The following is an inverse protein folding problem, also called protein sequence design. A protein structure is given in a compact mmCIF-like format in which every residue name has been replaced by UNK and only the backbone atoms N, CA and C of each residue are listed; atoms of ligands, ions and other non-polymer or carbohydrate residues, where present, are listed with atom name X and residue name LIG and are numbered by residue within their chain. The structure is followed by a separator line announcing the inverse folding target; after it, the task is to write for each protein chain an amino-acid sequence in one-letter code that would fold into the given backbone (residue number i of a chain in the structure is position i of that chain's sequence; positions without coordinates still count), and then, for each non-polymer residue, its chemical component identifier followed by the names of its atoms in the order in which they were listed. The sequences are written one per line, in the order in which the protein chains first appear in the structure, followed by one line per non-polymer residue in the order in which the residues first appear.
data_IF_173707235145
#
_entry.id   IF_173707235145
#
_cell.length_a   1.000
_cell.length_b   1.000
_cell.length_c   1.000
_cell.angle_alpha   90.00
_cell.angle_beta   90.00
_cell.angle_gamma   90.00
#
_symmetry.space_group_name_H-M   'P 1'
#
loop_
_entity.id
_entity.type
_entity.pdbx_description
1 polymer ?
#
# COMPACT_ATOMS: atom_id res chain seq x y z
N UNK A 1 -1.42 -25.65 -3.71
CA UNK A 1 -1.14 -24.55 -4.32
C UNK A 1 -1.59 -23.27 -3.36
N UNK A 2 -1.23 -22.43 -3.04
CA UNK A 2 -1.65 -21.20 -2.42
C UNK A 2 -2.07 -19.85 -2.88
N UNK A 3 -3.04 -19.38 -3.45
CA UNK A 3 -3.78 -18.41 -4.25
C UNK A 3 -3.81 -17.68 -3.71
N UNK A 4 -3.48 -16.21 -3.56
CA UNK A 4 -3.46 -15.14 -2.63
C UNK A 4 -3.98 -13.70 -3.27
N UNK A 5 -5.01 -13.44 -3.90
CA UNK A 5 -5.82 -12.46 -3.92
C UNK A 5 -6.70 -11.90 -4.07
N UNK A 6 -6.85 -10.50 -3.64
CA UNK A 6 -7.84 -9.25 -3.55
C UNK A 6 -8.66 -8.74 -2.44
N UNK A 7 -8.60 -7.75 -1.63
CA UNK A 7 -7.45 -6.74 -0.60
C UNK A 7 -8.38 -6.42 0.27
N UNK A 8 -8.04 -5.92 1.88
CA UNK A 8 -8.43 -4.78 2.51
C UNK A 8 -6.72 -4.04 2.32
N UNK A 9 -7.26 -3.00 1.74
CA UNK A 9 -6.23 -2.31 1.27
C UNK A 9 -5.26 -1.22 2.37
N UNK A 10 -4.39 -1.72 2.47
CA UNK A 10 -3.38 -0.42 3.30
C UNK A 10 -2.23 0.60 2.48
N UNK A 11 -2.83 1.64 2.89
CA UNK A 11 -2.19 2.54 2.32
C UNK A 11 -1.19 3.44 2.55
N UNK A 12 -0.32 2.72 3.69
CA UNK A 12 0.58 3.72 4.87
C UNK A 12 1.67 4.56 3.67
N UNK A 13 1.02 5.66 3.10
CA UNK A 13 1.96 6.80 2.83
C UNK A 13 2.27 7.61 3.85
N UNK A 14 3.13 8.16 4.18
CA UNK A 14 3.10 9.50 5.02
C UNK A 14 3.84 10.12 4.28
N UNK A 15 2.93 11.68 4.28
CA UNK A 15 3.78 12.86 3.07
C UNK A 15 4.02 13.75 4.60
N UNK A 16 5.44 14.66 4.56
CA UNK A 16 5.54 15.90 5.53
C UNK A 16 4.41 16.93 4.84
N UNK A 17 3.83 17.44 5.66
CA UNK A 17 2.93 18.41 5.70
C UNK A 17 3.31 19.47 6.29
N UNK A 18 4.45 20.11 5.98
CA UNK A 18 5.05 21.11 7.07
C UNK A 18 4.47 22.87 7.12
N UNK A 19 3.87 23.30 7.93
CA UNK A 19 3.49 24.68 8.04
C UNK A 19 4.69 25.70 7.68
N UNK A 20 4.57 26.64 6.99
CA UNK A 20 5.45 27.66 6.93
C UNK A 20 6.34 28.45 8.15
N UNK A 21 5.80 28.16 9.31
CA UNK A 21 5.95 28.53 10.48
C UNK A 21 6.88 28.12 11.12
N UNK A 22 7.84 27.43 10.61
CA UNK A 22 9.48 27.60 11.65
C UNK A 22 10.27 26.67 10.66
N UNK A 23 11.27 27.67 9.97
CA UNK A 23 12.28 26.69 9.38
C UNK A 23 13.01 25.94 9.70
N UNK A 24 13.75 26.18 11.17
CA UNK A 24 14.58 25.69 12.42
C UNK A 24 13.89 23.89 12.64
N UNK A 25 12.53 24.02 12.94
CA UNK A 25 11.88 22.95 13.32
C UNK A 25 11.97 21.91 12.08
N UNK A 26 11.67 22.79 10.67
CA UNK A 26 11.61 21.88 9.06
C UNK A 26 12.84 21.09 8.90
N UNK A 27 14.26 22.12 9.23
CA UNK A 27 15.49 21.79 9.31
C UNK A 27 15.65 20.64 9.81
N UNK A 28 15.21 20.43 11.54
CA UNK A 28 15.57 19.54 12.48
C UNK A 28 14.92 18.30 12.01
N UNK A 29 13.24 17.93 11.68
CA UNK A 29 13.25 17.28 11.14
C UNK A 29 13.53 16.42 10.46
N UNK A 30 14.29 17.36 8.64
CA UNK A 30 14.82 16.52 7.73
C UNK A 30 15.93 16.00 8.07
N UNK A 31 17.26 16.74 9.31
CA UNK A 31 18.08 16.26 9.69
C UNK A 31 17.89 14.87 10.18
N UNK A 32 16.81 14.77 11.62
CA UNK A 32 16.74 13.37 12.06
C UNK A 32 16.18 12.63 10.68
N UNK A 33 15.24 12.53 9.92
CA UNK A 33 15.48 12.07 8.57
C UNK A 33 16.02 10.98 8.40
N UNK A 34 17.38 11.73 7.96
CA UNK A 34 18.92 11.06 7.16
C UNK A 34 19.60 10.56 8.41
N UNK A 35 19.30 11.08 9.82
CA UNK A 35 20.18 10.11 10.59
C UNK A 35 20.84 8.89 10.72
N UNK A 36 20.11 7.95 10.48
CA UNK A 36 20.38 6.63 10.31
C UNK A 36 22.01 6.29 9.46
N UNK A 37 22.98 5.70 10.41
CA UNK A 37 24.10 5.50 9.54
C UNK A 37 24.20 4.40 9.67
N UNK A 38 24.75 3.48 8.48
CA UNK A 38 25.18 2.21 8.25
C UNK A 38 26.50 1.61 8.70
N UNK A 39 27.34 0.84 9.53
CA UNK A 39 28.14 0.03 10.09
C UNK A 39 28.05 -1.32 9.24
N UNK A 40 29.01 -1.60 8.18
CA UNK A 40 29.10 -2.49 7.18
C UNK A 40 30.37 -2.83 7.23
N UNK A 41 30.58 -3.85 6.39
CA UNK A 41 31.85 -4.48 5.89
C UNK A 41 31.65 -4.98 4.47
N UNK A 42 30.94 -3.70 3.57
CA UNK A 42 31.16 -3.94 2.13
C UNK A 42 30.10 -4.85 1.81
N UNK A 43 29.29 -5.66 2.57
CA UNK A 43 28.66 -7.46 2.16
C UNK A 43 27.55 -7.55 1.33
N UNK A 44 27.40 -7.94 0.79
CA UNK A 44 26.30 -8.79 0.07
C UNK A 44 25.36 -9.71 0.93
N UNK A 45 24.52 -9.69 1.24
CA UNK A 45 23.32 -10.65 2.17
C UNK A 45 21.93 -11.14 1.61
N UNK A 46 21.76 -12.71 1.64
CA UNK A 46 20.76 -12.72 1.07
C UNK A 46 19.66 -12.92 2.50
N UNK A 47 18.72 -12.32 2.52
CA UNK A 47 17.50 -12.56 3.58
C UNK A 47 15.95 -13.13 3.02
N UNK A 48 15.45 -14.43 3.55
CA UNK A 48 14.39 -14.63 3.25
C UNK A 48 13.27 -13.73 3.45
N UNK A 49 12.04 -13.30 2.45
CA UNK A 49 11.07 -12.41 2.58
C UNK A 49 9.86 -13.65 2.64
N UNK A 50 8.94 -12.75 3.06
CA UNK A 50 7.67 -13.32 3.44
C UNK A 50 6.54 -12.33 2.91
N UNK A 51 5.32 -13.07 1.88
CA UNK A 51 4.70 -12.05 1.29
C UNK A 51 3.20 -12.69 1.94
N UNK A 52 3.44 -11.68 2.72
CA UNK A 52 1.52 -11.36 3.52
C UNK A 52 0.97 -10.49 3.35
N UNK A 53 -0.55 -10.43 2.83
CA UNK A 53 -1.56 -10.21 2.56
C UNK A 53 -0.64 -8.84 1.60
N UNK A 54 -0.09 -9.13 0.45
CA UNK A 54 0.42 -8.51 -0.37
C UNK A 54 1.47 -7.58 -0.10
N UNK A 55 1.80 -7.13 1.06
CA UNK A 55 2.95 -7.06 1.78
C UNK A 55 4.17 -7.45 1.87
N UNK A 56 5.56 -7.47 1.72
CA UNK A 56 6.98 -7.87 2.05
C UNK A 56 7.16 -7.62 3.41
N UNK A 57 7.70 -8.90 4.09
CA UNK A 57 7.73 -8.72 5.45
C UNK A 57 9.41 -9.49 5.67
N UNK A 58 10.05 -8.24 6.23
CA UNK A 58 11.64 -9.35 6.83
C UNK A 58 11.52 -9.35 7.66
N UNK A 59 12.19 -10.62 8.85
CA UNK A 59 12.57 -10.36 9.69
C UNK A 59 14.16 -9.86 9.98
N UNK A 60 14.31 -9.29 11.18
CA UNK A 60 15.70 -8.29 11.42
C UNK A 60 15.52 -8.28 12.58
N UNK A 61 16.51 -7.63 13.40
CA UNK A 61 16.59 -7.39 14.93
C UNK A 61 16.85 -6.14 15.23
N UNK A 62 16.14 -5.83 16.04
CA UNK A 62 15.94 -4.67 17.02
C UNK A 62 16.51 -4.54 18.06
N UNK A 63 17.55 -3.94 17.83
CA UNK A 63 18.47 -3.70 19.84
C UNK A 63 18.60 -5.40 20.32
N UNK A 64 19.12 -6.53 19.54
CA UNK A 64 19.45 -7.84 19.26
C UNK A 64 17.66 -8.86 19.56
N UNK A 65 16.72 -8.30 19.53
CA UNK A 65 15.34 -8.97 20.02
C UNK A 65 14.79 -8.98 18.40
N UNK A 66 14.82 -10.17 17.69
CA UNK A 66 13.71 -10.43 16.61
C UNK A 66 12.70 -9.98 16.31
N UNK A 67 11.96 -9.01 15.33
CA UNK A 67 10.93 -8.77 14.90
C UNK A 67 10.80 -8.73 13.93
N UNK A 68 9.38 -8.92 12.83
CA UNK A 68 8.92 -8.83 11.38
C UNK A 68 8.37 -7.11 11.27
N UNK A 69 9.08 -6.62 9.86
CA UNK A 69 9.03 -5.56 9.75
C UNK A 69 8.46 -5.59 8.45
N UNK A 70 7.26 -5.16 7.98
CA UNK A 70 7.05 -4.41 6.45
C UNK A 70 7.45 -3.64 5.39
N UNK A 71 8.43 -3.95 4.50
CA UNK A 71 9.37 -3.17 3.65
C UNK A 71 8.21 -1.91 2.95
N UNK A 72 8.40 -1.12 3.04
CA UNK A 72 7.84 0.43 2.96
C UNK A 72 8.32 1.91 2.77
N UNK A 73 8.90 1.77 1.54
CA UNK A 73 9.60 2.66 1.00
C UNK A 73 8.86 3.95 0.76
N UNK A 74 7.04 4.04 1.31
CA UNK A 74 6.03 5.17 0.82
C UNK A 74 5.96 5.76 2.17
N UNK A 75 6.44 5.31 3.04
CA UNK A 75 6.31 5.40 5.03
C UNK A 75 7.94 5.99 5.02
N UNK A 76 7.76 7.33 5.06
CA UNK A 76 9.24 8.34 4.85
C UNK A 76 10.32 7.84 6.32
N UNK A 77 9.56 7.73 7.66
CA UNK A 77 10.24 6.97 9.21
C UNK A 77 10.11 5.58 9.04
N UNK A 78 11.53 4.93 9.70
CA UNK A 78 10.32 3.60 9.84
C UNK A 78 9.17 3.62 11.11
N UNK A 79 8.38 2.89 11.40
CA UNK A 79 7.16 3.03 11.98
C UNK A 79 7.50 1.75 13.17
N UNK A 80 7.12 1.22 14.39
CA UNK A 80 6.88 0.71 15.22
C UNK A 80 5.89 0.12 16.05
N UNK A 81 4.52 -0.52 16.17
CA UNK A 81 3.58 -0.97 17.35
C UNK A 81 4.27 0.22 18.60
N UNK A 82 3.14 1.20 19.06
CA UNK A 82 3.75 1.99 20.43
C UNK A 82 3.65 1.04 21.81
N UNK A 83 3.16 -0.33 21.29
CA UNK A 83 3.15 -1.56 22.87
C UNK A 83 4.25 -1.75 22.67
N UNK A 84 5.37 -1.98 21.92
CA UNK A 84 6.71 -2.89 21.93
C UNK A 84 7.67 -1.78 21.81
N UNK A 85 7.62 -0.74 21.86
CA UNK A 85 8.72 0.64 22.07
C UNK A 85 9.57 0.15 23.40
N UNK A 86 8.72 -0.19 24.37
CA UNK A 86 9.80 -1.06 25.85
C UNK A 86 9.91 -2.31 25.63
N UNK A 87 9.55 -2.81 24.72
CA UNK A 87 10.09 -4.35 24.68
C UNK A 87 11.20 -4.04 23.68
N UNK A 88 11.53 -2.99 23.04
CA UNK A 88 12.80 -3.40 21.91
C UNK A 88 13.72 -2.30 22.08
N UNK A 89 13.59 -1.36 23.44
CA UNK A 89 14.53 -0.71 23.78
C UNK A 89 14.64 0.51 23.29
N UNK A 90 13.60 0.94 22.07
CA UNK A 90 13.88 2.29 21.54
C UNK A 90 14.19 3.58 22.90
N UNK A 91 14.59 4.42 22.35
CA UNK A 91 14.87 5.70 22.79
C UNK A 91 13.84 7.13 22.45
N UNK A 92 13.86 7.52 23.46
CA UNK A 92 12.89 9.48 23.01
C UNK A 92 14.06 10.05 22.09
N UNK A 93 13.77 10.79 21.15
CA UNK A 93 14.15 11.67 20.13
C UNK A 93 14.35 12.84 21.61
N UNK A 94 16.11 13.11 21.28
CA UNK A 94 15.97 14.62 22.37
C UNK A 94 16.24 15.84 21.87
N UNK A 95 15.83 16.00 20.66
CA UNK A 95 15.52 17.40 19.56
C UNK A 95 14.42 18.11 20.28
N UNK A 96 14.17 19.17 19.95
CA UNK A 96 13.11 20.32 20.08
C UNK A 96 11.66 19.47 19.48
N UNK A 97 11.57 19.06 18.46
CA UNK A 97 10.88 18.40 17.55
C UNK A 97 10.18 17.11 18.67
N UNK A 98 9.10 16.77 19.45
CA UNK A 98 8.93 15.55 19.97
C UNK A 98 8.13 14.48 19.33
N UNK A 99 7.60 15.53 18.09
CA UNK A 99 6.53 14.83 16.84
C UNK A 99 6.68 15.37 15.88
N UNK A 100 5.58 15.07 15.16
CA UNK A 100 5.58 15.09 13.62
C UNK A 100 3.81 15.08 12.87
N UNK A 101 3.59 16.07 12.72
CA UNK A 101 2.02 16.30 11.83
C UNK A 101 2.34 15.49 10.78
N UNK A 102 1.70 14.59 10.03
CA UNK A 102 1.86 13.87 8.64
C UNK A 102 0.61 13.77 8.04
N UNK A 103 0.83 14.07 6.96
CA UNK A 103 -0.61 13.38 5.93
C UNK A 103 -0.20 12.16 5.56
N UNK A 104 -1.33 11.06 6.02
CA UNK A 104 -1.12 9.31 5.60
C UNK A 104 -1.86 9.38 4.06
N UNK A 105 -1.58 8.32 3.80
CA UNK A 105 -2.34 7.69 2.55
C UNK A 105 -3.90 8.40 2.15
N UNK A 106 -4.32 8.38 3.45
CA UNK A 106 -5.92 8.94 3.02
C UNK A 106 -6.06 10.44 2.95
N UNK A 107 -5.21 11.11 2.72
CA UNK A 107 -4.87 12.69 3.81
C UNK A 107 -5.53 13.31 4.66
N UNK A 108 -5.48 12.04 5.56
CA UNK A 108 -5.87 12.10 7.06
C UNK A 108 -4.65 12.86 7.88
N UNK A 109 -4.27 14.21 8.76
CA UNK A 109 -3.63 14.60 9.06
C UNK A 109 -3.21 13.23 10.71
N UNK A 110 -1.88 13.01 11.05
CA UNK A 110 -1.72 12.29 12.10
C UNK A 110 -1.05 12.89 13.01
N UNK A 111 -0.42 12.78 14.13
CA UNK A 111 0.56 13.51 15.23
C UNK A 111 1.03 12.03 15.41
N UNK A 112 2.15 11.89 15.34
CA UNK A 112 3.34 10.84 15.41
C UNK A 112 4.46 11.15 16.17
N UNK A 113 5.33 10.41 17.12
CA UNK A 113 5.77 10.64 18.42
C UNK A 113 6.96 10.27 17.91
N UNK A 114 8.05 10.87 17.82
CA UNK A 114 9.74 10.67 17.40
C UNK A 114 10.68 9.28 18.15
N UNK A 115 11.03 8.23 17.83
CA UNK A 115 11.86 7.96 18.24
C UNK A 115 12.90 7.13 17.84
N UNK A 116 14.27 7.13 18.80
CA UNK A 116 15.10 6.36 17.78
C UNK A 116 15.60 4.96 18.37
N UNK A 117 15.52 4.06 17.28
CA UNK A 117 16.08 3.11 16.78
C UNK A 117 17.39 2.62 17.57
N UNK A 118 18.48 3.11 18.37
CA UNK A 118 19.69 2.90 18.45
C UNK A 118 20.53 1.83 17.67
N UNK A 119 20.32 0.76 17.91
CA UNK A 119 20.84 -0.27 16.75
C UNK A 119 19.48 -0.88 15.77
N UNK A 120 19.61 -1.13 14.81
CA UNK A 120 18.96 -2.68 13.85
C UNK A 120 19.78 -3.18 13.56
N UNK A 121 19.49 -4.53 12.95
CA UNK A 121 20.90 -5.63 12.34
C UNK A 121 19.71 -5.89 11.27
N UNK A 122 19.68 -5.69 9.92
CA UNK A 122 19.46 -6.50 8.74
C UNK A 122 19.93 -7.41 7.80
N UNK A 123 19.82 -8.63 8.13
CA UNK A 123 20.58 -10.15 7.78
C UNK A 123 22.15 -9.75 8.34
N UNK A 124 22.47 -9.02 9.30
CA UNK A 124 23.70 -8.82 9.76
C UNK A 124 24.53 -7.41 9.71
N UNK A 125 23.68 -6.57 8.84
CA UNK A 125 24.07 -5.22 8.50
C UNK A 125 23.65 -4.64 9.33
N UNK A 126 24.33 -3.78 10.62
CA UNK A 126 23.74 -2.50 11.49
C UNK A 126 23.39 -1.40 10.71
N UNK A 127 22.38 -0.87 11.31
CA UNK A 127 21.98 0.17 10.80
C UNK A 127 22.12 0.93 12.43
N UNK A 128 22.58 2.31 12.66
CA UNK A 128 22.90 2.75 13.95
C UNK A 128 21.74 4.20 14.02
N UNK A 129 21.09 4.49 15.06
CA UNK A 129 20.81 5.61 15.20
C UNK A 129 19.18 5.94 14.14
N UNK A 130 18.97 4.70 14.16
CA UNK A 130 17.71 4.85 13.04
C UNK A 130 16.69 5.87 13.49
N UNK A 131 15.71 6.85 12.77
CA UNK A 131 14.91 7.61 12.80
C UNK A 131 13.28 7.01 12.92
N UNK A 132 12.51 6.57 14.01
CA UNK A 132 11.73 6.01 14.01
C UNK A 132 10.33 7.12 14.75
N UNK A 133 9.30 6.37 14.12
CA UNK A 133 7.94 6.86 14.50
C UNK A 133 6.87 5.91 14.95
N UNK A 134 6.40 6.27 16.55
CA UNK A 134 5.62 5.81 17.36
C UNK A 134 4.14 5.62 16.24
N UNK A 135 3.61 4.36 16.37
CA UNK A 135 2.18 3.99 15.16
C UNK A 135 1.64 3.29 16.24
N UNK A 136 0.09 3.57 16.15
CA UNK A 136 -0.77 2.46 16.94
C UNK A 136 -1.35 1.55 15.79
N UNK A 137 -0.62 0.36 15.40
CA UNK A 137 -0.66 -0.30 14.46
C UNK A 137 -2.38 -1.59 15.18
N UNK A 138 -2.26 -1.31 16.26
CA UNK A 138 -4.02 -2.32 16.58
C UNK A 138 -5.02 -1.19 15.99
N UNK A 139 -5.33 0.18 15.71
CA UNK A 139 -5.93 0.93 15.07
C UNK A 139 -6.23 0.60 13.85
N UNK A 140 -5.03 0.34 13.05
CA UNK A 140 -4.95 0.48 11.85
C UNK A 140 -5.03 -1.27 10.75
N UNK A 141 -4.67 -2.57 11.84
CA UNK A 141 -4.80 -3.66 11.08
C UNK A 141 -6.10 -4.38 11.36
N UNK A 142 -7.23 -3.91 12.71
CA UNK A 142 -8.24 -4.45 12.80
C UNK A 142 -8.03 -6.02 13.16
N UNK A 143 -6.90 -6.34 13.13
CA UNK A 143 -6.48 -8.20 13.19
C UNK A 143 -6.58 -8.64 14.59
N UNK A 144 -6.36 -9.84 15.26
CA UNK A 144 -6.12 -10.27 16.16
C UNK A 144 -5.10 -10.25 16.77
N UNK A 145 -3.98 -10.57 15.64
CA UNK A 145 -2.68 -10.56 15.41
C UNK A 145 -1.65 -9.54 14.26
N UNK A 146 -1.21 -8.92 14.85
CA UNK A 146 -0.45 -8.09 14.27
C UNK A 146 0.27 -8.70 13.09
N UNK A 147 0.70 -9.03 11.82
CA UNK A 147 1.34 -9.41 10.74
C UNK A 147 2.59 -8.73 11.06
N UNK A 148 2.98 -7.85 11.31
CA UNK A 148 4.28 -7.31 12.02
C UNK A 148 4.62 -6.28 12.83
N UNK A 149 5.52 -6.24 13.34
CA UNK A 149 5.53 -5.59 14.26
C UNK A 149 6.15 -3.90 14.13
N UNK A 150 6.41 -3.69 12.92
CA UNK A 150 6.98 -2.48 12.75
C UNK A 150 6.77 -2.33 11.15
N UNK A 151 7.34 -0.77 10.50
CA UNK A 151 7.71 -0.52 9.16
C UNK A 151 8.86 0.00 9.18
N UNK A 152 9.92 -0.46 8.34
CA UNK A 152 10.70 -0.32 7.74
C UNK A 152 10.48 0.46 6.83
N UNK A 153 10.60 2.02 6.70
CA UNK A 153 10.65 3.27 5.80
C UNK A 153 11.79 3.58 5.27
N UNK A 154 11.69 4.52 4.20
CA UNK A 154 12.75 5.27 3.46
C UNK A 154 13.59 5.62 3.95
N UNK A 155 13.59 6.35 5.27
CA UNK A 155 14.74 6.40 6.11
C UNK A 155 15.97 5.89 6.23
N UNK A 156 15.68 4.06 6.20
CA UNK A 156 16.35 3.05 6.13
C UNK A 156 16.92 2.23 5.22
N UNK A 157 15.85 2.35 4.24
CA UNK A 157 15.24 1.48 2.74
C UNK A 157 16.59 2.69 2.28
N UNK A 158 16.85 3.61 2.20
CA UNK A 158 17.61 4.56 1.39
C UNK A 158 19.25 4.46 1.52
N UNK A 159 19.57 3.49 2.40
CA UNK A 159 20.46 3.43 2.93
C UNK A 159 21.50 1.68 2.85
N UNK A 160 20.87 1.14 1.45
CA UNK A 160 20.96 -0.02 0.85
C UNK A 160 20.40 0.13 -0.23
N UNK A 161 21.09 -1.03 -1.10
CA UNK A 161 20.53 -1.20 -2.66
C UNK A 161 19.85 -2.55 -2.10
N UNK A 162 18.68 -2.78 -2.95
CA UNK A 162 18.25 -3.92 -2.92
C UNK A 162 17.82 -4.66 -4.04
N UNK A 163 18.12 -6.01 -4.09
CA UNK A 163 17.37 -7.10 -5.31
C UNK A 163 16.48 -7.97 -4.89
N UNK A 164 15.62 -8.14 -5.23
CA UNK A 164 13.97 -8.60 -5.03
C UNK A 164 14.12 -9.92 -6.48
N UNK A 165 14.50 -11.17 -5.69
CA UNK A 165 13.84 -12.42 -5.85
C UNK A 165 12.70 -13.05 -5.83
N UNK A 166 11.16 -12.61 -6.20
CA UNK A 166 9.87 -12.83 -6.12
C UNK A 166 9.66 -14.45 -6.53
N UNK A 167 10.68 -14.73 -7.25
CA UNK A 167 10.20 -16.24 -7.53
C UNK A 167 10.70 -17.02 -6.57
N UNK A 168 11.67 -16.90 -5.69
CA UNK A 168 12.19 -17.42 -4.72
C UNK A 168 11.79 -16.80 -3.67
N UNK A 169 11.17 -15.55 -3.31
CA UNK A 169 10.80 -15.48 -2.08
C UNK A 169 12.39 -14.83 -1.16
N UNK A 170 13.24 -14.25 -1.54
CA UNK A 170 14.43 -13.12 -1.05
C UNK A 170 14.88 -12.03 -1.56
N UNK A 171 15.29 -11.34 -0.80
CA UNK A 171 16.08 -10.15 -1.36
C UNK A 171 17.34 -10.13 -1.15
N UNK A 172 18.11 -9.79 -2.14
CA UNK A 172 19.62 -9.31 -2.00
C UNK A 172 19.97 -8.38 -1.41
N UNK A 173 20.75 -7.75 -0.15
CA UNK A 173 20.92 -6.52 0.03
C UNK A 173 22.56 -5.60 0.07
N UNK A 174 22.66 -4.83 -0.28
CA UNK A 174 23.99 -4.59 0.10
C UNK A 174 24.39 -2.53 -0.39
N UNK A 175 25.27 -2.67 0.23
CA UNK A 175 25.46 -0.94 0.26
C UNK A 175 26.10 -0.18 -1.56
N UNK A 176 26.86 -1.03 -2.19
CA UNK A 176 27.01 -1.18 -3.53
C UNK A 176 26.00 -1.11 -4.34
N UNK A 177 25.61 -0.48 -5.44
CA UNK A 177 24.52 -0.78 -6.19
C UNK A 177 25.00 -2.28 -6.88
N UNK A 178 24.15 -2.92 -7.31
CA UNK A 178 23.65 -3.90 -8.02
C UNK A 178 23.75 -3.80 -9.38
N UNK A 179 25.08 -4.95 -10.25
CA UNK A 179 24.92 -4.90 -11.48
C UNK A 179 23.30 -5.10 -12.26
N UNK A 180 22.95 -4.09 -13.25
CA UNK A 180 21.69 -4.06 -14.31
C UNK A 180 22.12 -4.95 -15.36
N UNK A 181 21.22 -6.07 -15.61
CA UNK A 181 21.76 -6.40 -16.60
C UNK A 181 20.90 -5.86 -17.93
N UNK A 182 21.62 -5.69 -19.28
CA UNK A 182 21.32 -5.14 -20.48
C UNK A 182 19.47 -5.33 -20.87
N UNK A 183 19.28 -6.70 -20.31
CA UNK A 183 18.04 -6.56 -20.55
C UNK A 183 16.91 -6.13 -19.82
N UNK A 184 17.07 -5.50 -18.70
CA UNK A 184 16.49 -5.33 -17.97
C UNK A 184 15.69 -3.78 -17.91
N UNK A 185 14.36 -3.63 -17.41
CA UNK A 185 13.62 -2.59 -17.62
C UNK A 185 14.05 -1.59 -16.76
N UNK A 186 14.97 -0.57 -17.77
CA UNK A 186 15.71 0.33 -16.00
C UNK A 186 14.98 2.17 -16.30
N UNK A 187 14.26 2.00 -15.14
CA UNK A 187 13.50 2.98 -14.58
C UNK A 187 14.38 4.23 -13.79
N UNK A 188 14.61 5.54 -14.64
CA UNK A 188 15.29 6.12 -13.01
C UNK A 188 14.10 6.88 -11.98
N UNK A 189 14.41 6.82 -10.88
CA UNK A 189 14.06 7.95 -10.31
C UNK A 189 14.55 8.90 -9.28
N UNK A 190 13.62 9.99 -8.52
CA UNK A 190 14.25 10.78 -7.57
C UNK A 190 13.87 10.57 -6.29
N UNK A 191 14.54 10.51 -5.48
CA UNK A 191 14.26 10.69 -3.81
C UNK A 191 14.34 12.16 -3.08
N UNK A 192 13.54 12.25 -3.18
CA UNK A 192 12.77 13.21 -2.02
C UNK A 192 13.63 13.71 -0.99
N UNK A 193 14.36 14.52 -0.89
CA UNK A 193 15.37 15.13 0.47
C UNK A 193 14.45 15.23 1.48
N UNK A 194 12.93 15.93 1.54
CA UNK A 194 12.53 16.21 2.90
C UNK A 194 11.35 15.11 3.38
N UNK A 195 11.50 13.89 2.52
CA UNK A 195 10.76 13.07 3.23
C UNK A 195 10.71 11.25 2.40
N UNK A 196 12.41 11.39 2.07
CA UNK A 196 12.79 10.35 1.65
C UNK A 196 12.29 8.99 0.53
N UNK A 197 11.21 9.26 -0.11
CA UNK A 197 10.27 8.79 -0.69
C UNK A 197 10.65 9.02 -2.17
N UNK A 198 10.52 7.73 -3.15
CA UNK A 198 10.61 7.63 -4.52
C UNK A 198 9.61 8.46 -5.37
N UNK A 199 10.10 9.19 -6.32
CA UNK A 199 9.30 9.62 -7.05
C UNK A 199 9.84 9.25 -8.66
N UNK A 200 8.96 8.97 -9.31
CA UNK A 200 9.30 8.83 -10.77
C UNK A 200 8.12 9.95 -11.48
N UNK A 201 8.30 10.42 -13.03
CA UNK A 201 7.60 10.59 -13.67
C UNK A 201 6.99 9.78 -14.78
N UNK A 202 5.40 9.61 -14.53
CA UNK A 202 4.68 9.10 -15.61
C UNK A 202 3.74 9.68 -16.63
N UNK A 203 3.76 9.53 -17.48
CA UNK A 203 2.72 9.92 -18.39
C UNK A 203 1.21 8.76 -19.30
N UNK A 204 0.40 9.94 -18.56
CA UNK A 204 -1.17 9.27 -18.84
C UNK A 204 -1.89 9.67 -20.25
N UNK A 205 -1.74 9.26 -21.34
CA UNK A 205 -2.90 9.94 -22.17
C UNK A 205 -1.39 10.86 -22.45
N UNK A 206 -0.46 11.09 -22.87
CA UNK A 206 0.51 12.35 -22.85
C UNK A 206 0.94 13.06 -21.65
N UNK A 207 0.22 13.30 -20.88
CA UNK A 207 -0.10 14.09 -20.01
C UNK A 207 1.16 13.98 -18.76
N UNK A 208 2.25 14.25 -18.72
CA UNK A 208 3.47 13.64 -17.84
C UNK A 208 3.14 14.57 -16.25
N UNK A 209 3.11 13.29 -15.57
CA UNK A 209 2.85 14.23 -14.05
C UNK A 209 4.09 13.27 -13.05
N UNK A 210 3.92 13.78 -11.79
CA UNK A 210 4.97 12.46 -10.85
C UNK A 210 4.39 12.08 -10.35
N UNK A 211 4.61 10.46 -9.96
CA UNK A 211 4.18 9.45 -9.03
C UNK A 211 4.80 9.48 -7.87
N UNK A 212 4.41 9.19 -6.92
CA UNK A 212 4.99 8.40 -5.65
C UNK A 212 5.25 6.45 -6.14
N UNK A 213 6.52 6.11 -6.05
CA UNK A 213 6.34 4.64 -5.66
C UNK A 213 6.17 3.93 -4.62
N UNK A 214 5.34 3.52 -4.12
CA UNK A 214 5.38 3.21 -2.71
C UNK A 214 4.45 1.39 -2.62
N UNK A 215 5.46 0.74 -1.91
CA UNK A 215 5.85 -0.65 -1.87
C UNK A 215 4.65 -1.16 -0.72
N UNK A 216 4.55 -0.35 0.49
CA UNK A 216 3.54 -0.04 1.33
C UNK A 216 2.03 -0.59 0.66
N UNK A 217 1.58 0.23 -0.63
CA UNK A 217 0.50 0.46 -1.20
C UNK A 217 0.54 -0.87 -1.71
N UNK A 218 -0.15 -1.96 -1.56
CA UNK A 218 -0.51 -3.49 -2.14
C UNK A 218 -1.34 -3.64 -3.09
N UNK A 219 -1.72 -2.64 -3.65
CA UNK A 219 -2.71 -2.50 -4.90
C UNK A 219 -2.23 -2.89 -6.19
N UNK A 220 -3.05 -3.41 -7.55
CA UNK A 220 -2.70 -3.51 -8.54
C UNK A 220 -2.91 -2.63 -9.96
N UNK A 221 -3.41 -1.46 -9.27
CA UNK A 221 -3.79 -0.10 -9.30
C UNK A 221 -3.08 0.79 -9.42
N UNK A 222 -2.67 2.00 -10.28
CA UNK A 222 -2.94 3.11 -9.87
C UNK A 222 -3.48 4.26 -9.30
N UNK A 223 -3.29 4.32 -8.30
CA UNK A 223 -4.78 5.48 -7.52
C UNK A 223 -3.87 6.78 -8.44
N UNK A 224 -5.02 7.77 -8.51
CA UNK A 224 -5.04 8.95 -9.17
C UNK A 224 -5.97 9.85 -8.76
N UNK A 225 -5.62 11.49 -8.21
CA UNK A 225 -6.19 11.98 -7.51
C UNK A 225 -8.01 12.73 -8.96
N UNK A 226 -9.21 12.61 -8.87
CA UNK A 226 -10.28 13.05 -9.56
C UNK A 226 -9.71 14.21 -9.97
N UNK A 227 -8.63 14.65 -10.00
CA UNK A 227 -8.07 16.51 -10.65
C UNK A 227 -7.83 15.80 -11.85
N UNK A 228 -7.00 14.99 -11.89
CA UNK A 228 -6.71 13.90 -13.22
C UNK A 228 -7.50 13.50 -13.88
N UNK A 229 -8.86 13.47 -13.73
CA UNK A 229 -9.28 12.58 -14.53
C UNK A 229 -10.10 13.12 -15.85
N UNK A 230 -9.73 14.44 -16.35
CA UNK A 230 -9.76 14.73 -17.45
C UNK A 230 -9.15 14.73 -18.80
N UNK A 231 -7.41 13.54 -17.90
CA UNK A 231 -7.33 13.19 -18.62
C UNK A 231 -7.36 11.76 -20.14
N UNK A 232 -8.68 11.56 -18.95
CA UNK A 232 -9.64 10.08 -19.31
C UNK A 232 -10.73 10.33 -20.10
N UNK A 233 -11.01 11.77 -20.51
CA UNK A 233 -11.77 11.96 -20.95
C UNK A 233 -12.51 10.71 -22.09
N UNK A 234 -13.84 10.09 -22.23
CA UNK A 234 -14.76 9.43 -23.19
C UNK A 234 -14.46 7.51 -22.71
N UNK A 235 -13.26 7.36 -21.94
CA UNK A 235 -12.70 6.45 -21.45
C UNK A 235 -13.45 5.30 -20.73
N UNK A 236 -13.97 3.95 -20.80
CA UNK A 236 -14.94 3.11 -20.21
C UNK A 236 -14.16 2.82 -18.99
N UNK A 237 -14.99 3.47 -17.82
CA UNK A 237 -14.75 2.91 -16.17
C UNK A 237 -15.50 1.60 -15.57
N UNK A 238 -15.29 1.50 -14.77
CA UNK A 238 -16.43 0.56 -13.67
C UNK A 238 -16.37 1.88 -12.33
N UNK A 239 -17.49 1.47 -12.07
CA UNK A 239 -17.73 2.21 -10.30
C UNK A 239 -17.86 1.37 -9.10
N UNK A 240 -16.94 2.11 -8.42
CA UNK A 240 -17.58 1.60 -6.74
C UNK A 240 -17.72 2.63 -5.65
N UNK A 241 -18.39 2.30 -4.75
CA UNK A 241 -19.01 3.16 -3.58
C UNK A 241 -18.43 2.87 -2.81
N UNK A 242 -17.29 3.57 -1.84
CA UNK A 242 -16.79 3.21 0.12
C UNK A 242 -15.51 3.94 -0.09
N UNK A 243 -15.31 3.34 0.70
CA UNK A 243 -13.88 3.87 1.10
C UNK A 243 -12.43 2.98 0.30
N UNK A 244 -12.09 3.72 -0.34
CA UNK A 244 -10.53 3.43 -0.97
C UNK A 244 -9.79 2.32 -0.26
N UNK A 245 -9.54 2.55 0.73
CA UNK A 245 -8.09 2.49 1.75
C UNK A 245 -8.52 2.33 3.07
N UNK A 246 -7.10 1.69 3.74
CA UNK A 246 -7.19 2.03 5.21
C UNK A 246 -5.79 2.27 4.84
N UNK A 247 -5.28 3.35 6.08
CA UNK A 247 -4.03 3.83 6.34
C UNK A 247 -3.54 4.18 7.97
N UNK A 248 -2.78 4.83 8.13
CA UNK A 248 -2.40 5.02 9.37
C UNK A 248 -3.42 5.82 10.48
N UNK A 249 -4.27 6.90 9.48
CA UNK A 249 -5.49 7.38 10.08
C UNK A 249 -6.82 6.53 9.93
N UNK A 250 -6.52 5.18 9.62
CA UNK A 250 -7.85 4.70 10.03
C UNK A 250 -7.97 4.64 8.24
N UNK A 251 -9.75 4.89 8.01
CA UNK A 251 -10.51 4.36 6.96
C UNK A 251 -10.37 5.23 5.87
N UNK A 252 -10.63 5.71 4.62
CA UNK A 252 -10.74 6.92 3.92
C UNK A 252 -11.78 7.41 3.92
N UNK A 253 -11.90 8.40 3.80
CA UNK A 253 -13.76 9.42 3.62
C UNK A 253 -14.33 7.83 2.57
N UNK A 254 -15.49 8.18 2.46
CA UNK A 254 -17.03 7.64 1.79
C UNK A 254 -16.22 8.52 0.04
N UNK A 255 -16.41 7.52 -1.07
CA UNK A 255 -15.87 8.26 -1.92
C UNK A 255 -16.90 7.00 -3.09
N UNK A 256 -16.67 8.09 -4.62
CA UNK A 256 -16.94 7.14 -5.82
C UNK A 256 -15.87 7.08 -6.51
N UNK A 257 -15.18 5.66 -6.30
CA UNK A 257 -14.14 5.66 -7.30
C UNK A 257 -14.27 4.80 -8.49
N UNK A 258 -13.76 5.43 -9.51
CA UNK A 258 -13.91 4.86 -10.93
C UNK A 258 -12.54 4.09 -11.18
N UNK A 259 -12.78 3.59 -12.25
CA UNK A 259 -11.93 2.12 -12.06
C UNK A 259 -11.52 2.07 -13.75
N UNK A 260 -10.44 2.67 -14.50
CA UNK A 260 -10.07 2.55 -16.36
C UNK A 260 -9.45 1.39 -16.16
N UNK A 261 -9.75 0.47 -16.94
CA UNK A 261 -8.76 -0.44 -16.90
C UNK A 261 -8.04 -1.10 -18.47
N UNK A 262 -8.51 -0.13 -19.50
CA UNK A 262 -7.84 0.02 -21.18
C UNK A 262 -8.13 1.44 -21.91
N UNK A 263 -7.73 1.43 -23.23
CA UNK A 263 -7.84 2.91 -23.54
C UNK A 263 -7.29 3.72 -23.25
N UNK A 264 -6.28 3.81 -22.78
CA UNK A 264 -5.29 4.41 -22.43
C UNK A 264 -4.17 4.24 -22.72
N UNK A 265 -2.92 5.25 -22.94
CA UNK A 265 -1.71 5.42 -22.79
C UNK A 265 -0.57 5.19 -21.31
N UNK A 266 0.05 4.68 -21.38
CA UNK A 266 0.77 4.76 -19.94
C UNK A 266 2.27 4.47 -20.22
N UNK A 267 2.88 5.16 -20.23
CA UNK A 267 4.65 5.14 -19.57
C UNK A 267 5.19 5.57 -17.99
N UNK A 268 6.13 4.71 -17.43
CA UNK A 268 6.45 4.93 -16.23
C UNK A 268 8.47 5.62 -16.80
N UNK A 269 8.62 6.44 -16.56
CA UNK A 269 10.28 7.35 -16.76
C UNK A 269 10.20 6.95 -18.22
N UNK A 270 9.38 7.36 -19.26
CA UNK A 270 9.59 7.15 -20.06
C UNK A 270 9.67 6.16 -20.60
N UNK A 271 9.25 4.79 -20.61
CA UNK A 271 9.16 3.51 -20.96
C UNK A 271 7.64 3.01 -20.66
N UNK A 272 7.36 2.35 -21.34
CA UNK A 272 6.09 1.18 -21.63
C UNK A 272 6.80 -0.14 -20.87
N UNK A 273 5.33 -0.33 -19.34
CA UNK A 273 5.37 -1.50 -19.10
C UNK A 273 5.32 -2.77 -19.73
N UNK A 274 5.41 -4.07 -19.59
CA UNK A 274 5.05 -5.23 -20.01
C UNK A 274 3.93 -5.40 -20.30
N UNK A 275 3.06 -5.29 -18.69
CA UNK A 275 1.87 -5.60 -18.68
C UNK A 275 0.87 -3.65 -18.31
N UNK A 276 0.25 -3.21 -18.54
CA UNK A 276 -0.84 -2.49 -18.84
C UNK A 276 -1.26 -2.30 -17.57
N UNK A 277 -1.27 -1.05 -16.76
CA UNK A 277 -1.69 -1.44 -15.16
C UNK A 277 -3.15 -0.94 -15.20
N UNK A 278 -4.05 -1.10 -14.22
CA UNK A 278 -5.37 -0.44 -14.32
C UNK A 278 -4.85 1.00 -13.66
N UNK A 279 -6.23 1.87 -13.65
CA UNK A 279 -6.08 3.17 -13.22
C UNK A 279 -7.51 3.66 -12.13
N UNK A 280 -7.33 4.02 -11.00
CA UNK A 280 -8.34 4.54 -10.21
C UNK A 280 -8.35 5.75 -9.43
N UNK A 281 -9.24 6.47 -10.03
CA UNK A 281 -9.96 7.96 -9.44
C UNK A 281 -10.43 8.02 -8.22
N UNK A 282 -9.90 8.31 -6.71
CA UNK A 282 -10.24 9.18 -5.72
C UNK A 282 -9.99 10.72 -5.45
N UNK A 283 -10.58 10.61 -4.18
CA UNK A 283 -10.95 12.26 -3.92
C UNK A 283 -9.65 11.85 -2.39
N UNK A 284 -9.29 11.16 -2.12
CA UNK A 284 -8.44 10.09 -0.81
C UNK A 284 -7.03 10.58 -1.20
N UNK A 285 -6.45 10.69 -2.27
CA UNK A 285 -5.01 10.45 -2.76
C UNK A 285 -4.76 11.96 -2.70
N UNK A 286 -3.70 12.82 -2.23
CA UNK A 286 -3.06 13.86 -3.14
C UNK A 286 -2.15 13.46 -3.88
N UNK A 287 -1.68 12.67 -4.06
CA UNK A 287 -0.39 11.93 -4.88
C UNK A 287 -1.23 10.69 -6.15
N UNK A 288 -0.07 10.51 -6.99
CA UNK A 288 -0.11 9.72 -8.39
C UNK A 288 0.37 8.72 -7.26
N UNK A 289 -0.09 7.84 -7.15
CA UNK A 289 0.63 6.42 -6.00
C UNK A 289 0.45 5.21 -7.33
N UNK A 290 1.82 4.26 -7.49
CA UNK A 290 1.92 3.38 -7.96
C UNK A 290 2.53 2.17 -6.83
N UNK A 291 1.80 1.10 -6.82
CA UNK A 291 1.96 0.09 -5.77
C UNK A 291 3.05 -0.88 -5.75
N UNK A 292 3.19 -1.75 -5.07
CA UNK A 292 4.46 -2.99 -5.13
C UNK A 292 3.55 -4.02 -6.17
N UNK A 293 2.32 -4.01 -6.11
CA UNK A 293 1.80 -5.31 -7.07
C UNK A 293 2.44 -4.87 -8.89
N UNK A 294 1.93 -3.83 -9.28
CA UNK A 294 2.54 -3.59 -10.30
C UNK A 294 3.75 -3.90 -10.83
N UNK A 295 4.67 -3.95 -9.38
CA UNK A 295 6.22 -4.57 -9.62
C UNK A 295 6.53 -5.69 -9.60
N UNK A 296 5.71 -6.15 -8.30
CA UNK A 296 6.41 -7.99 -8.08
C UNK A 296 5.68 -8.82 -8.92
N UNK A 297 4.33 -8.57 -9.31
CA UNK A 297 3.22 -9.01 -9.67
C UNK A 297 3.70 -9.81 -11.19
N UNK A 298 4.87 -8.72 -11.84
CA UNK A 298 5.30 -9.39 -13.45
C UNK A 298 6.74 -8.87 -13.28
N UNK A 299 7.73 -8.55 -12.38
CA UNK A 299 9.43 -8.20 -12.33
C UNK A 299 9.54 -9.13 -11.14
N UNK A 300 11.01 -9.16 -11.03
CA UNK A 300 11.68 -9.09 -10.10
C UNK A 300 13.03 -8.34 -10.59
N UNK A 301 12.95 -7.31 -8.98
CA UNK A 301 13.28 -5.78 -8.95
C UNK A 301 14.50 -5.66 -8.66
N UNK A 302 15.63 -4.78 -9.09
CA UNK A 302 16.68 -3.82 -8.57
C UNK A 302 16.22 -2.75 -8.22
N UNK A 303 16.64 -2.43 -7.34
CA UNK A 303 15.91 -0.98 -6.51
C UNK A 303 17.52 -0.10 -5.93
N UNK A 304 18.25 0.53 -6.89
CA UNK A 304 19.32 0.70 -6.44
C UNK A 304 19.02 2.08 -5.94
N UNK A 305 19.80 2.36 -4.64
CA UNK A 305 20.09 3.86 -3.85
C UNK A 305 20.89 4.68 -3.94
N UNK A 306 22.09 4.41 -4.31
CA UNK A 306 23.52 4.65 -4.20
C UNK A 306 23.99 4.59 -5.74
N UNK A 307 24.73 5.30 -6.21
CA UNK A 307 25.92 5.33 -7.58
C UNK A 307 24.26 6.01 -8.32
N UNK A 308 23.59 5.73 -9.21
CA UNK A 308 23.12 5.87 -10.26
C UNK A 308 21.01 5.15 -9.69
N UNK A 309 20.61 6.20 -9.06
CA UNK A 309 19.41 5.74 -8.87
C UNK A 309 18.44 5.35 -9.48
N UNK A 310 18.15 3.90 -9.80
CA UNK A 310 17.37 3.21 -10.77
C UNK A 310 16.83 2.28 -10.21
N UNK A 311 15.31 1.60 -10.70
CA UNK A 311 14.44 0.76 -10.59
C UNK A 311 15.59 -0.30 -12.13
N UNK A 312 15.53 -1.70 -12.15
CA UNK A 312 15.69 -2.55 -12.94
C UNK A 312 14.76 -3.47 -13.03
N UNK A 313 14.04 -3.49 -14.08
CA UNK A 313 12.83 -4.84 -13.63
C UNK A 313 13.29 -5.73 -14.48
N UNK A 314 13.00 -7.38 -14.46
CA UNK A 314 13.24 -8.10 -14.96
C UNK A 314 12.46 -9.27 -14.83
N UNK A 315 11.77 -9.98 -15.89
CA UNK A 315 10.49 -10.55 -16.09
C UNK A 315 10.73 -11.77 -15.35
N UNK A 316 9.76 -12.34 -14.69
CA UNK A 316 9.85 -13.31 -13.38
C UNK A 316 8.79 -14.11 -14.30
N UNK A 317 9.79 -15.39 -13.84
CA UNK A 317 9.41 -16.60 -14.28
C UNK A 317 8.04 -17.67 -14.07
N UNK A 318 7.99 -17.01 -12.87
CA UNK A 318 6.33 -16.70 -13.12
C UNK A 318 5.31 -15.68 -11.96
N UNK A 319 5.10 -15.18 -13.07
CA UNK A 319 4.14 -13.81 -13.04
C UNK A 319 2.87 -14.57 -12.23
N UNK A 320 2.16 -13.91 -11.88
CA UNK A 320 1.02 -14.12 -10.24
C UNK A 320 0.44 -14.17 -11.62
N UNK A 321 -0.87 -14.76 -11.07
CA UNK A 321 -2.14 -15.17 -11.79
C UNK A 321 -2.94 -13.84 -11.87
N UNK A 322 -3.81 -13.87 -13.69
CA UNK A 322 -4.59 -12.67 -13.16
C UNK A 322 -5.89 -12.63 -12.80
N UNK A 323 -6.20 -11.74 -12.18
CA UNK A 323 -7.21 -11.66 -11.33
C UNK A 323 -8.57 -11.33 -12.19
N UNK A 324 -9.62 -12.10 -11.78
CA UNK A 324 -11.26 -12.03 -12.71
C UNK A 324 -11.75 -10.69 -12.35
N UNK A 325 -12.20 -10.33 -13.32
CA UNK A 325 -12.92 -9.40 -13.49
C UNK A 325 -14.28 -9.48 -12.76
N UNK A 326 -14.94 -10.58 -12.08
CA UNK A 326 -16.03 -10.96 -11.44
C UNK A 326 -15.72 -10.40 -9.85
N UNK A 327 -17.06 -10.30 -9.28
CA UNK A 327 -17.21 -9.45 -8.16
C UNK A 327 -18.75 -9.58 -7.29
N UNK A 328 -19.17 -9.62 -6.32
CA UNK A 328 -20.14 -10.15 -5.78
C UNK A 328 -21.09 -8.73 -5.75
N UNK A 329 -19.90 -7.42 -5.95
CA UNK A 329 -21.20 -6.19 -5.74
C UNK A 329 -21.55 -5.85 -4.38
N UNK A 330 -20.61 -6.59 -3.17
CA UNK A 330 -20.60 -6.06 -2.09
C UNK A 330 -19.20 -6.66 -1.20
N UNK A 331 -18.18 -5.65 -0.91
CA UNK A 331 -17.34 -6.21 -0.05
C UNK A 331 -17.36 -6.18 1.26
N UNK A 332 -17.45 -7.11 1.75
CA UNK A 332 -17.50 -7.11 3.54
C UNK A 332 -16.52 -6.98 4.40
N UNK A 333 -16.31 -5.91 5.65
CA UNK A 333 -14.71 -6.35 6.60
C UNK A 333 -15.80 -6.34 7.39
N UNK A 334 -14.34 -6.70 8.40
CA UNK A 334 -14.39 -6.93 10.21
C UNK A 334 -13.96 -5.63 10.41
N UNK A 335 -14.99 -5.25 11.71
CA UNK A 335 -14.90 -4.09 11.50
C UNK A 335 -15.15 -3.90 13.45
N UNK A 336 -14.33 -3.89 14.33
CA UNK A 336 -14.93 -3.58 15.61
C UNK A 336 -15.47 -4.87 16.15
N UNK A 337 -15.21 -5.83 15.47
CA UNK A 337 -15.96 -7.04 16.52
C UNK A 337 -17.04 -7.82 15.33
N UNK A 338 -17.38 -7.00 14.04
CA UNK A 338 -18.85 -7.25 13.26
C UNK A 338 -18.48 -7.00 11.90
N UNK A 339 -19.12 -7.65 11.26
CA UNK A 339 -18.70 -7.62 9.67
C UNK A 339 -19.81 -6.55 8.95
N UNK A 340 -19.42 -5.29 8.12
CA UNK A 340 -20.04 -4.31 7.30
C UNK A 340 -20.00 -4.47 6.04
N UNK A 341 -20.72 -4.08 5.63
CA UNK A 341 -20.34 -3.58 4.22
C UNK A 341 -19.77 -2.49 3.82
N UNK A 342 -18.55 -2.61 3.13
CA UNK A 342 -17.34 -1.36 3.41
C UNK A 342 -17.88 -0.60 1.77
N UNK A 343 -17.41 -1.71 0.93
CA UNK A 343 -18.30 -1.00 -0.39
C UNK A 343 -18.84 -1.79 -1.36
N UNK A 344 -19.58 -1.04 -2.22
CA UNK A 344 -20.35 -1.55 -2.97
C UNK A 344 -19.99 -1.19 -4.63
N UNK A 345 -19.80 -2.45 -5.30
CA UNK A 345 -19.34 -2.48 -6.97
C UNK A 345 -20.34 -2.53 -7.73
N UNK A 346 -20.65 -1.33 -8.58
CA UNK A 346 -21.96 -0.96 -9.31
C UNK A 346 -21.17 -3.08 -10.56
N UNK A 347 -22.83 -3.63 -10.23
CA UNK A 347 -22.61 -5.07 -11.31
C UNK A 347 -24.37 -5.59 -10.68
N UNK A 348 -24.79 -6.03 -11.21
CA UNK A 348 -26.09 -6.80 -11.77
C UNK A 348 -26.67 -7.21 -10.49
N UNK A 349 -25.93 -6.97 -9.20
CA UNK A 349 -26.24 -7.86 -8.49
C UNK A 349 -26.45 -6.36 -7.32
N UNK A 350 -26.49 -5.66 -7.79
CA UNK A 350 -26.73 -4.25 -6.89
C UNK A 350 -27.78 -3.28 -6.97
N UNK A 351 -28.08 -3.35 -8.81
CA UNK A 351 -29.05 -2.95 -9.52
C UNK A 351 -30.45 -2.96 -8.12
N UNK A 352 -31.42 -1.51 -8.03
CA UNK A 352 -31.98 -1.87 -7.01
C UNK A 352 -32.15 -2.03 -5.77
N UNK A 353 -31.16 -2.60 -5.31
CA UNK A 353 -30.65 -3.17 -4.27
C UNK A 353 -30.90 -1.90 -2.61
N UNK A 354 -31.24 -2.45 -1.70
CA UNK A 354 -31.43 -1.83 -0.56
C UNK A 354 -30.14 -1.51 0.35
N UNK A 355 -29.51 -2.66 0.47
CA UNK A 355 -28.16 -2.36 1.27
C UNK A 355 -27.32 -1.05 1.01
N UNK A 356 -27.00 -0.51 1.86
CA UNK A 356 -26.42 0.53 2.16
C UNK A 356 -25.01 0.27 2.73
N UNK A 357 -23.96 1.03 2.58
CA UNK A 357 -22.57 1.49 3.58
C UNK A 357 -22.52 1.25 4.73
N UNK A 358 -22.01 0.40 5.37
CA UNK A 358 -22.08 -0.13 6.90
C UNK A 358 -23.03 -0.66 7.54
N UNK A 359 -24.28 -1.26 6.73
CA UNK A 359 -24.96 -2.40 7.07
C UNK A 359 -24.48 -3.55 7.81
N UNK A 360 -24.69 -4.00 8.93
CA UNK A 360 -24.47 -4.96 9.58
C UNK A 360 -24.59 -6.43 9.42
N UNK A 361 -23.61 -6.81 8.56
CA UNK A 361 -23.68 -8.50 8.14
C UNK A 361 -23.52 -9.06 9.29
N UNK A 362 -24.59 -10.28 9.61
CA UNK A 362 -24.91 -11.23 11.05
C UNK A 362 -23.98 -12.15 10.77
N UNK A 363 -24.01 -12.79 9.45
CA UNK A 363 -23.05 -14.21 9.00
C UNK A 363 -22.52 -13.88 7.03
N UNK A 364 -21.81 -14.70 7.06
CA UNK A 364 -21.39 -14.89 5.45
C UNK A 364 -21.38 -16.14 5.40
N UNK A 365 -22.73 -16.71 4.47
CA UNK A 365 -22.85 -18.53 4.58
C UNK A 365 -22.86 -19.04 5.64
N UNK A 366 -23.18 -18.62 6.60
CA UNK A 366 -23.67 -19.54 7.81
C UNK A 366 -22.22 -19.10 9.10
N UNK A 367 -21.30 -18.39 8.34
CA UNK A 367 -19.97 -17.79 9.16
C UNK A 367 -20.29 -16.71 10.06
N UNK A 368 -20.16 -16.35 11.24
CA UNK A 368 -19.92 -15.22 11.89
C UNK A 368 -19.10 -14.77 11.97
N UNK A 369 -19.16 -13.14 12.48
CA UNK A 369 -17.22 -12.44 12.77
C UNK A 369 -16.31 -13.26 13.21
N UNK A 370 -16.88 -13.87 14.40
CA UNK A 370 -15.61 -14.69 15.40
C UNK A 370 -15.22 -16.10 14.25
N UNK A 371 -15.38 -16.17 13.69
CA UNK A 371 -15.11 -17.79 12.41
C UNK A 371 -14.10 -17.01 11.61
N UNK A 372 -13.77 -15.80 11.12
CA UNK A 372 -12.73 -14.89 10.21
C UNK A 372 -11.82 -14.51 11.40
N UNK A 373 -11.88 -13.72 12.42
CA UNK A 373 -11.42 -13.61 13.32
C UNK A 373 -10.45 -12.45 12.96
N UNK A 374 -10.28 -12.00 11.61
CA UNK A 374 -9.97 -10.79 11.20
C UNK A 374 -10.20 -10.37 9.50
N UNK A 375 -9.83 -9.22 9.20
CA UNK A 375 -10.14 -9.17 7.75
C UNK A 375 -9.18 -10.03 6.72
N UNK A 376 -8.00 -10.34 7.20
CA UNK A 376 -7.32 -11.28 6.20
C UNK A 376 -8.06 -12.82 5.88
N UNK A 377 -8.49 -13.14 6.89
CA UNK A 377 -9.03 -14.11 6.78
C UNK A 377 -10.25 -14.34 6.31
N UNK A 378 -11.34 -13.31 6.46
CA UNK A 378 -12.40 -12.91 5.83
C UNK A 378 -12.45 -12.34 4.25
N UNK A 379 -11.13 -12.18 3.98
CA UNK A 379 -10.89 -12.11 2.90
C UNK A 379 -10.39 -13.08 1.88
N UNK A 380 -9.70 -13.75 2.22
CA UNK A 380 -9.26 -14.81 1.56
C UNK A 380 -10.76 -16.20 1.31
N UNK A 381 -11.50 -15.88 2.87
CA UNK A 381 -12.86 -16.98 2.49
C UNK A 381 -13.67 -15.91 1.11
N UNK A 382 -13.92 -14.86 0.93
CA UNK A 382 -14.57 -14.40 -0.28
C UNK A 382 -13.45 -14.78 -1.33
N UNK A 383 -12.76 -14.38 -1.14
CA UNK A 383 -11.85 -14.81 -2.64
C UNK A 383 -11.82 -16.31 -3.19
N UNK A 384 -11.86 -16.89 -2.10
CA UNK A 384 -12.01 -18.57 -2.10
C UNK A 384 -13.04 -18.81 -2.96
N UNK A 385 -14.27 -18.09 -2.82
CA UNK A 385 -15.60 -18.08 -3.12
C UNK A 385 -15.69 -17.37 -4.62
N UNK A 386 -15.12 -16.71 -4.79
CA UNK A 386 -15.13 -16.14 -6.32
C UNK A 386 -14.19 -16.77 -7.16
N UNK A 387 -13.32 -17.38 -6.63
CA UNK A 387 -11.90 -18.21 -7.81
C UNK A 387 -12.93 -19.61 -8.34
N UNK A 388 -13.97 -20.04 -7.01
CA UNK A 388 -14.53 -21.53 -7.08
C UNK A 388 -16.00 -21.09 -7.90
N UNK A 389 -16.24 -19.97 -8.21
CA UNK A 389 -17.64 -18.89 -8.75
C UNK A 389 -18.73 -19.78 -8.10
N UNK A 390 -18.71 -19.82 -6.41
CA UNK A 390 -19.66 -20.15 -5.45
C UNK A 390 -20.25 -18.31 -5.45
N UNK A 391 -21.37 -19.04 -4.48
CA UNK A 391 -22.41 -18.23 -4.05
C UNK A 391 -22.05 -17.32 -2.75
N UNK A 392 -21.69 -16.35 -2.59
CA UNK A 392 -22.24 -15.20 -1.05
C UNK A 392 -23.40 -15.19 -0.92
N UNK A 393 -23.73 -15.91 0.51
CA UNK A 393 -24.90 -15.84 1.10
C UNK A 393 -24.82 -14.61 2.23
N UNK A 394 -25.29 -13.77 2.36
CA UNK A 394 -25.37 -12.50 2.89
C UNK A 394 -26.65 -12.34 4.26
N UNK A 395 -26.16 -12.30 5.68
CA UNK A 395 -27.53 -12.24 6.65
C UNK A 395 -27.11 -11.29 6.76
N UNK A 396 -28.68 -10.23 6.81
CA UNK A 396 -28.47 -9.06 7.26
C UNK A 396 -28.91 -8.90 8.99
N UNK A 397 -28.22 -7.65 9.42
CA UNK A 397 -29.07 -7.46 10.90
C UNK A 397 -30.62 -7.28 10.82
N UNK A 398 -31.25 -6.58 9.92
CA UNK A 398 -32.85 -6.73 9.75
C UNK A 398 -33.84 -8.11 9.30
N UNK A 399 -32.61 -9.13 9.48
CA UNK A 399 -32.87 -10.22 9.33
C UNK A 399 -33.51 -10.99 7.50
N UNK A 400 -32.45 -10.03 6.57
CA UNK A 400 -32.86 -9.83 5.40
C UNK A 400 -31.70 -11.16 4.71
N UNK A 401 -31.89 -12.05 4.31
CA UNK A 401 -31.00 -12.54 3.55
C UNK A 401 -31.36 -12.78 1.96
N UNK A 402 -29.68 -12.92 1.61
CA UNK A 402 -28.90 -12.10 0.40
C UNK A 402 -28.22 -13.46 -0.59
N UNK A 403 -28.55 -13.54 -1.72
CA UNK A 403 -28.00 -14.53 -2.41
C UNK A 403 -27.50 -14.29 -3.58
N UNK A 404 -25.79 -13.90 -3.75
CA UNK A 404 -25.12 -13.15 -4.50
C UNK A 404 -24.29 -13.95 -5.14
N UNK A 405 -24.36 -13.94 -6.84
CA UNK A 405 -23.57 -15.01 -7.70
C UNK A 405 -21.94 -13.89 -8.10
N UNK A 406 -21.28 -14.57 -8.16
CA UNK A 406 -20.18 -13.51 -9.23
C UNK A 406 -20.87 -13.34 -10.38
N UNK A 407 -20.56 -11.78 -10.68
CA UNK A 407 -20.89 -11.07 -11.78
C UNK A 407 -19.85 -9.66 -12.13
N UNK A 408 -19.77 -9.76 -13.57
CA UNK A 408 -18.56 -8.61 -14.50
C UNK A 408 -19.30 -7.32 -13.83
N UNK A 409 -18.00 -6.34 -13.51
CA UNK A 409 -18.63 -5.44 -12.89
C UNK A 409 -19.02 -4.27 -14.33
N UNK A 410 -20.23 -3.51 -13.82
CA UNK A 410 -20.77 -2.53 -15.08
C UNK A 410 -19.96 -1.57 -15.43
N UNK A 411 -19.90 -1.00 -16.33
CA UNK A 411 -18.77 -0.12 -17.49
C UNK A 411 -20.00 1.22 -18.11
N UNK A 412 -19.44 2.06 -17.80
CA UNK A 412 -19.73 2.96 -17.54
C UNK A 412 -19.14 4.28 -18.60
N UNK A 413 -19.57 5.26 -19.50
CA UNK A 413 -18.54 6.23 -20.30
C UNK A 413 -18.17 7.19 -19.00
N UNK A 414 -16.99 7.26 -19.06
CA UNK A 414 -16.93 8.69 -18.30
C UNK A 414 -16.53 9.80 -19.05
N UNK A 415 -17.85 10.31 -18.71
CA UNK A 415 -18.20 11.57 -19.15
C UNK A 415 -17.66 13.07 -19.39
N UNK A 416 -16.91 13.42 -18.11
CA UNK A 416 -16.27 14.57 -18.13
C UNK A 416 -16.67 14.80 -16.06
N UNK A 417 -15.68 15.94 -15.89
CA UNK A 417 -15.38 16.36 -14.22
C UNK A 417 -16.93 16.15 -13.55
N UNK A 418 -17.73 17.20 -14.59
CA UNK A 418 -19.04 17.58 -13.67
C UNK A 418 -19.79 16.55 -13.68
N UNK A 419 -19.56 15.46 -13.61
CA UNK A 419 -20.30 13.92 -12.59
C UNK A 419 -19.57 13.28 -11.37
N UNK A 420 -18.10 14.03 -11.38
CA UNK A 420 -17.05 13.42 -10.61
C UNK A 420 -18.09 14.10 -9.18
N UNK A 421 -18.62 15.43 -8.94
CA UNK A 421 -18.77 16.15 -8.34
C UNK A 421 -20.75 16.13 -7.51
N UNK A 422 -21.21 15.31 -8.86
CA UNK A 422 -22.28 14.78 -8.26
C UNK A 422 -22.40 13.92 -7.01
N UNK A 423 -22.38 13.83 -5.71
CA UNK A 423 -22.68 13.26 -4.43
C UNK A 423 -23.77 12.54 -4.61
N UNK A 424 -23.80 10.64 -4.73
CA UNK A 424 -25.15 10.36 -4.50
C UNK A 424 -25.54 11.08 -4.10
N UNK A 425 -27.28 11.03 -3.86
CA UNK A 425 -27.97 11.48 -3.04
C UNK A 425 -28.33 10.00 -2.39
#
# INVERSE_FOLDING_TARGET
MKLHHTILFFLITLSLSLPKAQAQTEKEIVDFLHSATLKTDNKTVKIPIEIKNDLILLKIKVNGKNATFMWDNGFSFSGIDNSLVDQFKFVPYGGNAESVTATDGNNVQVNLNFIICPKMEIGGISVLNSPFLKVDFKSISQTKELMFQGILGAAVINKLNWKFDFDNNFVEISEKPFMVNNNDLVLPYRIIETNANHYMPIALNGNKIETLVDFGFNNDIIEVNTSNAHFFAKSDATKAFGPSSISVGGLAPVDTIYTIKDGFSFELSGKKLAVQPKISFTKAVNNIIIGNKIFRDNYNVIINTSGNTVYALSSRKKPAPAIGNEVYGYRVHYIEGKLKIMSIDANANTVNSDIKLMDEVVSINGKVPADFGDNYTLRMYQQNLLKDQKKLILKLKNGKEISLTPQPKTEYKFTNEKELWATPK
#
